data_IF_614726654310
#
_entry.id   IF_614726654310
#
_cell.length_a   1.000
_cell.length_b   1.000
_cell.length_c   1.000
_cell.angle_alpha   90.00
_cell.angle_beta   90.00
_cell.angle_gamma   90.00
#
_symmetry.space_group_name_H-M   'P 1'
#
loop_
_entity.id
_entity.type
_entity.pdbx_description
1 polymer ?
#
# COMPACT_ATOMS: atom_id res chain seq x y z
N UNK A 1 1.87 -31.42 3.66
CA UNK A 1 1.55 -30.46 3.37
C UNK A 1 0.45 -29.45 3.93
N UNK A 2 1.82 -28.47 4.46
CA UNK A 2 1.28 -27.40 5.01
C UNK A 2 -0.25 -26.46 4.44
N UNK A 3 -1.08 -26.43 5.48
CA UNK A 3 -2.30 -25.14 5.14
C UNK A 3 -1.97 -23.66 5.34
N UNK A 4 -1.78 -23.32 4.61
CA UNK A 4 -1.24 -21.78 4.55
C UNK A 4 -1.94 -21.28 5.60
N UNK A 5 -2.35 -20.60 6.66
CA UNK A 5 -3.07 -20.64 7.49
C UNK A 5 -2.84 -18.17 7.51
N UNK A 6 -3.08 -18.12 6.35
CA UNK A 6 -3.41 -16.68 5.84
C UNK A 6 -4.89 -16.37 6.26
N UNK A 7 -5.13 -15.28 6.31
CA UNK A 7 -6.13 -14.82 6.53
C UNK A 7 -7.05 -14.12 5.64
N UNK A 8 -8.04 -14.40 5.44
CA UNK A 8 -8.36 -14.55 3.63
C UNK A 8 -8.74 -13.13 3.78
N UNK A 9 -8.13 -12.33 2.37
CA UNK A 9 -7.89 -11.39 2.06
C UNK A 9 -9.63 -10.62 1.70
N UNK A 10 -10.42 -9.81 2.15
CA UNK A 10 -11.33 -9.07 1.82
C UNK A 10 -10.96 -7.46 1.56
N UNK A 11 -12.05 -7.28 -0.02
CA UNK A 11 -11.73 -6.17 -0.25
C UNK A 11 -12.39 -5.05 -0.32
N UNK A 12 -12.25 -4.33 0.75
CA UNK A 12 -13.31 -2.70 0.55
C UNK A 12 -12.80 -1.90 -0.16
N UNK A 13 -13.92 -1.74 -1.04
CA UNK A 13 -14.05 -1.19 -1.80
C UNK A 13 -13.95 0.35 -1.43
N UNK A 14 -13.23 1.53 -1.63
CA UNK A 14 -13.99 3.28 -1.74
C UNK A 14 -13.84 3.94 -2.80
N UNK A 15 -14.96 4.21 -3.20
CA UNK A 15 -15.34 5.09 -4.39
C UNK A 15 -14.98 6.72 -3.82
N UNK A 16 -13.80 6.79 -4.10
CA UNK A 16 -13.90 8.10 -3.92
C UNK A 16 -13.95 9.29 -4.93
N UNK A 17 -15.03 9.76 -4.82
CA UNK A 17 -15.36 10.95 -5.34
C UNK A 17 -16.66 11.58 -5.02
N UNK A 18 -16.67 12.72 -4.17
CA UNK A 18 -17.69 12.97 -3.65
C UNK A 18 -17.98 14.40 -4.60
N UNK A 19 -18.87 14.01 -5.32
CA UNK A 19 -19.13 15.41 -6.07
C UNK A 19 -19.66 16.84 -5.44
N UNK A 20 -19.19 17.40 -4.74
CA UNK A 20 -19.67 18.82 -4.20
C UNK A 20 -19.21 19.91 -5.43
N UNK A 21 -20.70 19.77 -6.04
CA UNK A 21 -20.47 20.57 -6.75
C UNK A 21 -21.01 21.69 -6.21
N UNK A 22 -19.63 22.86 -5.99
CA UNK A 22 -20.54 23.87 -5.40
C UNK A 22 -21.21 24.42 -6.51
N UNK A 23 -22.22 25.08 -6.29
CA UNK A 23 -23.40 25.61 -6.95
C UNK A 23 -22.92 27.02 -8.41
N UNK A 24 -23.59 26.48 -9.22
CA UNK A 24 -24.31 27.83 -9.67
C UNK A 24 -25.41 26.64 -10.87
N UNK A 25 -27.07 27.23 -10.40
CA UNK A 25 -27.96 26.74 -10.97
C UNK A 25 -28.19 27.09 -12.22
N UNK A 26 -28.06 26.23 -13.38
CA UNK A 26 -28.23 26.04 -15.03
C UNK A 26 -29.84 25.10 -14.54
N UNK A 27 -30.60 25.97 -14.65
CA UNK A 27 -32.09 25.34 -15.13
C UNK A 27 -32.32 25.31 -16.54
N UNK A 28 -32.26 24.06 -16.68
CA UNK A 28 -32.77 23.65 -18.07
C UNK A 28 -34.27 24.66 -18.89
N UNK A 29 -34.19 25.12 -19.21
CA UNK A 29 -34.96 25.70 -19.95
C UNK A 29 -35.60 24.51 -20.72
N UNK A 30 -37.17 24.10 -20.76
CA UNK A 30 -37.23 23.44 -21.81
C UNK A 30 -38.12 24.42 -23.40
N UNK A 31 -37.12 24.23 -24.77
CA UNK A 31 -37.58 24.67 -25.69
C UNK A 31 -36.69 24.27 -27.05
N UNK A 32 -37.56 23.04 -26.95
CA UNK A 32 -37.11 22.49 -28.22
C UNK A 32 -37.15 22.98 -29.59
N UNK A 33 -36.24 23.50 -30.46
CA UNK A 33 -36.23 23.75 -31.81
C UNK A 33 -35.16 23.08 -32.70
N UNK A 34 -36.47 22.13 -33.11
CA UNK A 34 -36.04 20.98 -34.51
C UNK A 34 -35.37 21.22 -35.14
N UNK A 35 -34.23 21.08 -35.29
CA UNK A 35 -33.13 21.19 -36.41
C UNK A 35 -33.48 20.62 -37.61
N UNK A 36 -33.20 20.56 -38.44
CA UNK A 36 -33.99 19.65 -40.11
C UNK A 36 -32.42 19.01 -40.13
N UNK A 37 -32.42 17.69 -40.30
CA UNK A 37 -31.13 16.90 -40.62
C UNK A 37 -30.67 17.83 -42.28
N UNK A 38 -29.31 18.07 -42.18
CA UNK A 38 -28.42 17.66 -43.15
C UNK A 38 -28.73 16.21 -43.63
N UNK A 39 -28.96 16.15 -44.30
CA UNK A 39 -28.52 14.99 -45.76
C UNK A 39 -27.32 14.64 -45.93
N UNK A 40 -26.56 13.85 -45.33
CA UNK A 40 -25.33 13.02 -45.07
C UNK A 40 -25.05 12.25 -46.37
N UNK A 41 -24.07 12.86 -47.07
CA UNK A 41 -23.57 11.83 -48.26
C UNK A 41 -23.12 10.36 -48.18
N UNK A 42 -24.13 9.70 -48.43
CA UNK A 42 -23.16 7.96 -48.12
C UNK A 42 -22.12 7.85 -48.74
N UNK A 43 -20.92 7.91 -47.93
CA UNK A 43 -19.55 7.41 -48.10
C UNK A 43 -19.73 6.17 -47.58
N UNK A 44 -18.87 5.26 -48.31
CA UNK A 44 -18.31 3.98 -47.99
C UNK A 44 -18.06 4.21 -46.12
N UNK A 45 -18.88 3.22 -45.38
CA UNK A 45 -18.15 3.13 -43.86
C UNK A 45 -17.40 1.72 -44.43
N UNK A 46 -15.79 2.90 -43.82
CA UNK A 46 -14.59 1.82 -43.16
C UNK A 46 -15.11 1.79 -41.62
N UNK A 47 -14.94 0.45 -41.47
CA UNK A 47 -14.97 0.12 -40.19
C UNK A 47 -14.45 0.62 -39.53
N UNK A 48 -15.26 1.66 -38.61
CA UNK A 48 -14.52 2.96 -37.19
C UNK A 48 -14.22 1.84 -36.64
N UNK A 49 -13.10 1.94 -35.40
CA UNK A 49 -12.78 1.78 -34.45
C UNK A 49 -13.48 1.44 -33.25
N UNK A 50 -13.80 0.78 -32.43
CA UNK A 50 -14.42 0.61 -31.23
C UNK A 50 -14.61 2.29 -30.56
N UNK A 51 -15.74 2.17 -30.04
CA UNK A 51 -15.83 3.46 -29.33
C UNK A 51 -14.95 3.35 -28.39
N UNK A 52 -14.42 4.57 -27.49
CA UNK A 52 -13.18 4.65 -27.00
C UNK A 52 -13.84 4.34 -25.42
N UNK A 53 -15.51 4.66 -25.43
CA UNK A 53 -15.98 5.20 -24.04
C UNK A 53 -15.81 3.58 -23.30
N UNK A 54 -16.32 2.19 -24.71
CA UNK A 54 -16.00 0.92 -24.21
C UNK A 54 -14.47 0.26 -23.42
N UNK A 55 -13.80 1.10 -23.99
CA UNK A 55 -12.35 1.03 -23.29
C UNK A 55 -12.27 1.42 -22.03
N UNK A 56 -13.03 2.69 -21.42
CA UNK A 56 -13.01 3.20 -20.04
C UNK A 56 -13.72 1.73 -19.50
N UNK A 57 -14.89 1.35 -19.82
CA UNK A 57 -15.48 0.65 -19.21
C UNK A 57 -14.72 -0.75 -18.72
N UNK A 58 -13.96 -1.05 -20.02
CA UNK A 58 -13.61 -2.14 -19.49
C UNK A 58 -11.92 -2.14 -18.95
N UNK A 59 -11.35 -1.15 -18.87
CA UNK A 59 -10.46 -0.40 -17.72
C UNK A 59 -10.94 -0.45 -16.56
N UNK A 60 -11.66 0.04 -16.03
CA UNK A 60 -12.55 0.04 -15.23
C UNK A 60 -12.91 -1.55 -14.29
N UNK A 61 -13.98 -2.24 -15.71
CA UNK A 61 -14.58 -3.56 -15.23
C UNK A 61 -12.09 -4.62 -14.47
N UNK A 62 -11.59 -3.96 -15.36
CA UNK A 62 -10.51 -5.03 -15.02
C UNK A 62 -9.59 -4.76 -13.42
N UNK A 63 -10.28 -2.89 -12.99
CA UNK A 63 -9.82 -2.70 -11.75
C UNK A 63 -10.45 -3.60 -10.64
N UNK A 64 -11.29 -4.58 -11.20
CA UNK A 64 -12.08 -5.10 -9.55
C UNK A 64 -10.98 -6.70 -8.95
N UNK A 65 -10.30 -6.77 -9.99
CA UNK A 65 -9.19 -8.06 -9.45
C UNK A 65 -8.39 -8.26 -9.35
N UNK A 66 -8.28 -9.10 -7.94
CA UNK A 66 -6.57 -9.00 -7.56
C UNK A 66 -6.20 -9.67 -8.79
N UNK A 67 -4.99 -10.19 -8.83
CA UNK A 67 -4.55 -10.70 -10.00
C UNK A 67 -2.91 -11.16 -9.08
N UNK A 68 -2.45 -11.99 -9.59
CA UNK A 68 -0.63 -12.58 -9.23
C UNK A 68 -0.12 -12.99 -10.14
N UNK A 69 1.04 -12.85 -9.91
CA UNK A 69 2.65 -12.97 -11.00
C UNK A 69 2.60 -14.64 -10.75
N UNK A 70 2.91 -15.33 -11.53
CA UNK A 70 3.46 -16.33 -11.87
C UNK A 70 4.57 -16.42 -11.74
N UNK A 71 5.54 -15.21 -11.95
CA UNK A 71 7.11 -14.97 -12.15
C UNK A 71 7.72 -14.09 -11.78
N UNK A 72 8.87 -14.26 -11.60
CA UNK A 72 9.46 -13.04 -10.74
C UNK A 72 9.79 -12.09 -12.56
N UNK A 73 10.08 -12.52 -13.81
CA UNK A 73 10.44 -12.08 -15.11
C UNK A 73 8.62 -10.90 -15.47
N UNK A 74 7.68 -11.76 -15.28
CA UNK A 74 5.97 -11.43 -15.60
C UNK A 74 6.20 -9.76 -14.60
N UNK A 75 6.80 -10.00 -13.34
CA UNK A 75 6.53 -8.98 -12.22
C UNK A 75 7.72 -7.85 -12.78
N UNK A 76 8.58 -7.95 -13.59
CA UNK A 76 9.64 -6.85 -13.87
C UNK A 76 9.06 -6.40 -15.44
N UNK A 77 8.50 -7.35 -16.00
CA UNK A 77 7.76 -6.38 -17.09
C UNK A 77 6.75 -5.55 -16.97
N UNK A 78 5.70 -5.92 -16.07
CA UNK A 78 5.17 -5.38 -15.26
C UNK A 78 5.67 -4.04 -14.63
N UNK A 79 6.60 -4.25 -13.82
CA UNK A 79 7.32 -2.90 -13.14
C UNK A 79 7.69 -1.70 -14.36
N UNK A 80 8.50 -2.07 -15.48
CA UNK A 80 9.20 -1.71 -16.49
C UNK A 80 7.92 -0.76 -17.49
N UNK A 81 6.67 -1.83 -17.32
CA UNK A 81 6.07 -0.91 -18.45
C UNK A 81 5.29 0.24 -17.67
N UNK A 82 5.26 -0.30 -16.50
CA UNK A 82 4.61 1.25 -15.39
C UNK A 82 5.41 2.22 -15.50
N UNK A 83 6.79 2.44 -14.97
CA UNK A 83 8.01 3.34 -15.23
C UNK A 83 7.84 4.27 -16.32
N UNK A 84 7.53 3.20 -17.57
CA UNK A 84 7.60 3.92 -19.17
C UNK A 84 6.43 4.54 -19.21
N UNK A 85 5.44 4.15 -18.46
CA UNK A 85 4.24 4.69 -18.54
C UNK A 85 3.55 6.54 -17.93
N UNK A 86 4.88 6.17 -16.67
CA UNK A 86 4.57 7.96 -16.24
C UNK A 86 5.46 8.45 -16.74
N UNK A 87 6.40 8.24 -17.54
CA UNK A 87 7.12 9.45 -18.26
C UNK A 87 8.57 9.54 -17.41
N UNK A 88 8.99 8.74 -16.43
CA UNK A 88 9.78 8.75 -15.46
C UNK A 88 11.14 8.29 -15.92
N UNK A 89 11.21 7.87 -17.24
CA UNK A 89 12.88 7.64 -17.88
C UNK A 89 13.40 9.23 -17.41
N UNK A 90 14.48 9.03 -16.45
CA UNK A 90 15.53 9.68 -16.46
C UNK A 90 14.89 10.80 -15.08
N UNK A 91 15.65 10.39 -13.55
CA UNK A 91 15.46 11.51 -12.48
C UNK A 91 15.78 12.68 -13.05
N UNK A 92 14.88 14.06 -13.29
CA UNK A 92 14.86 14.79 -12.58
C UNK A 92 14.00 15.91 -12.50
N UNK A 93 12.90 15.97 -11.59
CA UNK A 93 11.69 16.68 -11.64
C UNK A 93 11.87 18.13 -11.63
N UNK A 94 12.32 18.74 -13.10
CA UNK A 94 12.42 20.32 -12.68
C UNK A 94 11.29 20.72 -13.17
N UNK A 95 9.69 20.17 -13.38
CA UNK A 95 8.75 20.69 -13.41
C UNK A 95 7.92 21.17 -12.05
N UNK A 96 8.14 21.09 -10.56
CA UNK A 96 7.82 20.77 -9.29
C UNK A 96 7.98 21.84 -8.60
N UNK A 97 8.85 23.41 -9.12
CA UNK A 97 8.88 24.60 -8.59
C UNK A 97 8.23 25.65 -8.82
N UNK A 98 6.83 25.18 -8.81
CA UNK A 98 5.47 25.93 -8.83
C UNK A 98 4.78 25.95 -7.67
N UNK A 99 5.48 26.36 -6.38
CA UNK A 99 4.81 26.07 -5.51
C UNK A 99 3.37 26.82 -5.12
N UNK A 100 2.64 26.47 -5.03
CA UNK A 100 1.37 26.37 -4.90
C UNK A 100 1.37 26.46 -2.84
N UNK A 101 1.62 27.64 -2.45
CA UNK A 101 1.60 28.00 -0.61
C UNK A 101 0.05 27.58 -0.60
N UNK A 102 -1.17 26.45 -0.47
CA UNK A 102 -2.08 26.62 0.48
C UNK A 102 -1.24 25.24 1.57
N UNK A 103 -1.63 26.42 2.65
CA UNK A 103 -1.40 25.76 3.58
C UNK A 103 -2.36 25.23 4.24
N UNK A 104 -2.63 23.52 4.89
CA UNK A 104 -3.76 23.09 5.48
C UNK A 104 -3.68 23.26 6.57
N UNK A 105 -4.59 23.87 7.35
CA UNK A 105 -5.21 23.94 8.63
C UNK A 105 -4.46 22.96 9.49
N UNK A 106 -3.69 22.98 10.45
CA UNK A 106 -3.53 22.06 11.76
C UNK A 106 -4.57 21.62 12.36
N UNK A 107 -5.89 20.43 12.15
CA UNK A 107 -6.71 19.85 13.05
C UNK A 107 -6.34 19.95 14.57
N UNK A 108 -6.38 20.57 15.40
CA UNK A 108 -6.12 20.97 16.91
C UNK A 108 -6.62 19.44 17.84
N UNK A 109 -6.13 18.81 18.24
CA UNK A 109 -6.69 17.75 19.02
C UNK A 109 -6.36 18.50 20.60
N UNK A 110 -7.77 18.95 21.01
CA UNK A 110 -8.05 18.78 22.27
C UNK A 110 -7.20 17.86 23.30
N UNK A 111 -6.88 18.11 24.40
CA UNK A 111 -6.45 17.59 25.71
C UNK A 111 -7.77 17.32 26.32
N UNK A 112 -8.05 16.42 26.46
CA UNK A 112 -8.93 15.88 27.32
C UNK A 112 -8.58 15.08 28.77
N UNK A 113 -9.04 15.46 29.72
CA UNK A 113 -8.56 15.60 31.12
C UNK A 113 -8.37 13.89 31.90
N UNK A 114 -7.55 12.95 32.59
CA UNK A 114 -7.38 12.17 33.61
C UNK A 114 -8.77 12.65 34.79
N UNK A 115 -9.49 11.96 34.69
CA UNK A 115 -10.27 11.82 35.98
C UNK A 115 -10.22 10.73 36.82
N UNK A 116 -9.49 9.81 37.42
CA UNK A 116 -9.34 8.87 38.27
C UNK A 116 -10.56 8.67 39.11
N UNK A 117 -11.43 7.97 38.82
CA UNK A 117 -12.37 7.15 40.34
C UNK A 117 -11.97 6.31 40.84
N UNK A 118 -11.73 6.15 42.52
CA UNK A 118 -11.44 5.16 42.64
C UNK A 118 -12.37 3.79 43.13
N UNK A 119 -12.11 2.82 43.15
CA UNK A 119 -13.25 1.56 43.38
C UNK A 119 -12.67 0.74 43.95
N UNK A 120 -12.59 0.29 45.79
CA UNK A 120 -12.14 -0.45 46.26
C UNK A 120 -12.50 -1.70 46.16
N UNK A 121 -12.30 -2.82 45.40
CA UNK A 121 -12.71 -4.41 45.31
C UNK A 121 -11.64 -4.93 45.37
N UNK A 122 -11.96 -6.19 45.90
CA UNK A 122 -10.39 -7.05 45.63
C UNK A 122 -10.84 -8.25 44.63
N UNK A 123 -10.71 -8.47 43.70
CA UNK A 123 -10.19 -9.63 42.90
C UNK A 123 -8.79 -9.43 41.82
N UNK A 124 -8.16 -10.40 41.45
CA UNK A 124 -6.84 -9.79 40.84
C UNK A 124 -7.50 -9.84 39.27
N UNK A 125 -8.06 -8.99 39.06
CA UNK A 125 -8.94 -8.98 37.22
C UNK A 125 -7.85 -7.66 36.75
N UNK A 126 -6.99 -8.17 36.12
CA UNK A 126 -5.92 -7.07 35.48
C UNK A 126 -6.80 -6.68 33.93
N UNK A 127 -6.56 -5.47 33.74
CA UNK A 127 -7.73 -4.47 32.58
C UNK A 127 -6.75 -5.26 31.48
N UNK A 128 -7.39 -5.83 30.81
CA UNK A 128 -6.87 -5.90 29.46
C UNK A 128 -6.80 -4.85 28.46
N UNK A 129 -6.67 -4.26 27.63
CA UNK A 129 -6.74 -3.47 26.77
C UNK A 129 -8.06 -3.21 25.44
N UNK A 130 -9.06 -2.77 25.50
CA UNK A 130 -10.21 -2.58 24.70
C UNK A 130 -9.73 -3.56 23.25
N UNK A 131 -10.40 -4.67 23.19
CA UNK A 131 -9.74 -5.11 21.85
C UNK A 131 -10.57 -4.89 20.98
N UNK A 132 -10.63 -4.78 19.44
CA UNK A 132 -11.13 -3.84 18.45
C UNK A 132 -12.24 -5.29 18.08
N UNK A 133 -11.51 -6.14 18.20
CA UNK A 133 -12.33 -7.83 17.53
C UNK A 133 -12.16 -8.93 18.56
N UNK A 134 -13.05 -9.76 19.09
CA UNK A 134 -12.42 -10.87 20.07
C UNK A 134 -11.53 -11.95 19.36
N UNK A 135 -10.69 -12.12 20.13
CA UNK A 135 -9.23 -12.90 20.00
C UNK A 135 -8.26 -12.35 18.87
N UNK A 136 -7.92 -11.35 18.52
CA UNK A 136 -7.16 -10.55 17.62
C UNK A 136 -6.48 -9.21 18.63
N UNK A 137 -5.31 -9.76 19.28
CA UNK A 137 -4.84 -9.14 19.94
C UNK A 137 -4.17 -7.18 19.25
N UNK A 138 -3.79 -6.36 19.83
CA UNK A 138 -3.00 -5.69 19.27
C UNK A 138 -2.15 -4.85 20.20
N UNK A 139 -0.63 -4.79 19.33
CA UNK A 139 0.60 -4.45 19.63
C UNK A 139 0.18 -2.87 20.65
N UNK A 140 0.75 -3.00 21.63
CA UNK A 140 0.98 -1.72 22.48
C UNK A 140 2.26 -1.25 22.91
N UNK A 141 2.24 0.14 23.59
CA UNK A 141 3.85 0.56 24.71
C UNK A 141 3.54 -0.12 25.36
N UNK A 142 2.71 -0.96 26.27
CA UNK A 142 2.64 -1.78 27.55
C UNK A 142 1.46 -3.16 27.97
N UNK A 143 2.55 -4.20 28.14
CA UNK A 143 1.29 -5.37 28.20
C UNK A 143 1.72 -6.22 29.93
N UNK A 144 0.63 -6.24 30.30
CA UNK A 144 1.01 -7.15 31.54
C UNK A 144 0.58 -8.54 31.59
N UNK A 145 1.00 -9.25 32.37
CA UNK A 145 0.03 -10.57 32.91
C UNK A 145 -0.74 -10.66 34.21
N UNK A 146 -0.49 -9.73 34.89
CA UNK A 146 -1.30 -9.25 35.99
C UNK A 146 -0.49 -9.32 37.27
N UNK A 147 0.90 -9.68 37.26
CA UNK A 147 1.55 -9.65 37.87
C UNK A 147 2.80 -9.07 37.59
N UNK A 148 3.64 -9.37 36.06
CA UNK A 148 4.39 -8.16 35.89
C UNK A 148 3.88 -7.61 34.88
N UNK A 149 4.52 -6.36 34.47
CA UNK A 149 4.46 -5.19 33.42
C UNK A 149 5.21 -5.44 32.69
N UNK A 150 5.12 -4.98 31.42
CA UNK A 150 6.13 -4.79 30.34
C UNK A 150 5.94 -3.35 29.59
N UNK A 151 6.90 -2.74 29.71
CA UNK A 151 6.62 -1.43 28.72
C UNK A 151 7.98 -1.25 27.67
N UNK A 152 7.61 -0.21 26.84
CA UNK A 152 8.45 -0.03 25.87
C UNK A 152 8.79 1.58 26.47
N UNK A 153 9.92 2.07 26.79
CA UNK A 153 10.50 3.77 26.87
C UNK A 153 11.57 3.92 26.61
N UNK A 154 11.63 5.02 25.41
CA UNK A 154 12.98 5.61 24.73
C UNK A 154 12.99 3.73 24.30
N UNK A 155 14.48 3.71 23.57
CA UNK A 155 15.62 2.36 23.45
C UNK A 155 15.48 1.34 24.07
N UNK A 156 14.34 1.31 24.88
CA UNK A 156 14.83 0.23 26.35
C UNK A 156 13.19 -0.58 26.32
N UNK A 157 13.12 -2.12 26.85
CA UNK A 157 11.89 -2.57 27.05
C UNK A 157 12.20 -2.65 28.22
N UNK A 158 11.21 -2.51 29.50
CA UNK A 158 11.30 -2.63 30.62
C UNK A 158 10.02 -3.81 31.46
N UNK A 159 10.72 -4.41 31.92
CA UNK A 159 10.15 -5.51 32.42
C UNK A 159 9.74 -5.25 34.36
N UNK A 160 8.75 -5.24 34.89
CA UNK A 160 8.46 -4.75 35.93
C UNK A 160 7.93 -6.06 37.04
N UNK A 161 8.08 -6.53 37.87
CA UNK A 161 7.15 -6.81 39.21
C UNK A 161 6.24 -5.33 39.46
N UNK A 162 4.85 -5.66 38.90
CA UNK A 162 3.71 -4.57 39.42
C UNK A 162 2.81 -4.41 40.52
N UNK A 163 2.92 -6.16 40.51
CA UNK A 163 1.99 -6.42 41.82
C UNK A 163 2.35 -7.21 42.44
N UNK A 164 2.61 -7.29 44.25
CA UNK A 164 1.65 -5.92 44.89
C UNK A 164 2.10 -4.47 44.20
N UNK A 165 1.06 -3.49 44.44
CA UNK A 165 2.17 -2.14 44.02
C UNK A 165 2.92 -1.80 44.86
N UNK A 166 2.90 -1.91 46.31
CA UNK A 166 3.58 -1.78 46.96
C UNK A 166 5.48 -2.05 47.03
N UNK A 167 5.60 -3.38 46.33
CA UNK A 167 7.08 -3.90 46.07
C UNK A 167 6.97 -3.66 44.75
N UNK A 168 6.32 -2.71 43.84
CA UNK A 168 6.62 -2.92 42.51
C UNK A 168 8.23 -2.25 42.36
N UNK A 169 8.92 -2.88 41.13
CA UNK A 169 10.40 -3.07 41.13
C UNK A 169 10.64 -3.48 39.47
N UNK A 170 11.44 -2.88 38.82
CA UNK A 170 12.03 -2.62 37.77
C UNK A 170 13.08 -4.22 37.62
N UNK A 171 12.35 -5.75 37.38
CA UNK A 171 13.58 -6.43 37.23
C UNK A 171 14.89 -6.94 36.62
N UNK A 172 14.21 -6.50 35.14
CA UNK A 172 15.30 -6.01 33.93
C UNK A 172 15.02 -4.74 32.87
N UNK A 173 16.25 -4.57 32.07
CA UNK A 173 15.85 -4.10 31.23
C UNK A 173 16.30 -4.25 29.80
N UNK A 174 15.73 -4.33 28.97
CA UNK A 174 16.66 -5.38 27.70
C UNK A 174 16.67 -3.79 26.41
N UNK A 175 18.00 -3.67 26.18
CA UNK A 175 18.59 -2.16 25.86
C UNK A 175 18.37 -2.80 23.88
N UNK A 176 18.23 -2.02 23.20
CA UNK A 176 18.24 -2.08 22.05
C UNK A 176 19.35 -0.55 21.10
N UNK A 177 19.80 -1.10 20.62
CA UNK A 177 20.59 0.46 19.39
C UNK A 177 19.98 0.86 18.54
N UNK A 178 18.25 0.36 18.39
CA UNK A 178 17.31 1.05 17.91
C UNK A 178 15.96 1.06 18.71
N UNK A 179 14.89 1.56 17.54
CA UNK A 179 14.03 2.32 18.28
C UNK A 179 12.67 1.05 18.27
N UNK A 180 12.63 0.34 19.57
CA UNK A 180 11.32 -0.34 19.77
C UNK A 180 10.34 0.44 19.46
N UNK A 181 8.85 0.38 19.11
CA UNK A 181 7.69 1.23 19.14
C UNK A 181 6.96 0.39 19.49
N UNK A 182 6.70 -1.02 19.49
CA UNK A 182 4.91 -1.77 19.97
C UNK A 182 5.93 -3.25 20.67
N UNK A 183 4.68 -3.93 21.46
CA UNK A 183 4.92 -5.09 21.84
C UNK A 183 3.56 -5.91 22.01
N UNK A 184 3.56 -7.39 22.07
CA UNK A 184 3.14 -8.04 22.22
C UNK A 184 3.51 -9.41 23.52
N UNK A 185 2.44 -9.47 24.78
CA UNK A 185 2.41 -10.71 25.43
C UNK A 185 2.15 -11.93 24.99
N UNK A 186 2.56 -13.31 24.87
CA UNK A 186 1.95 -14.18 24.98
C UNK A 186 2.36 -15.65 25.68
N UNK A 187 2.13 -15.36 27.13
CA UNK A 187 2.58 -16.23 27.94
C UNK A 187 3.61 -15.93 28.40
N UNK A 188 4.78 -16.85 28.28
CA UNK A 188 6.31 -16.25 28.12
C UNK A 188 6.76 -15.91 27.37
N UNK A 189 6.42 -15.33 25.99
CA UNK A 189 6.70 -14.96 24.65
C UNK A 189 6.29 -13.47 24.61
N UNK A 190 7.47 -12.44 24.94
CA UNK A 190 7.48 -11.53 24.22
C UNK A 190 7.67 -10.68 23.16
N UNK A 191 7.15 -10.36 22.38
CA UNK A 191 7.26 -10.07 21.10
C UNK A 191 7.67 -8.32 21.04
N UNK A 192 8.71 -7.96 20.57
CA UNK A 192 9.27 -6.60 20.29
C UNK A 192 9.36 -5.95 18.71
N UNK A 193 8.50 -4.79 18.13
CA UNK A 193 8.33 -4.60 16.93
C UNK A 193 9.05 -3.30 17.13
N UNK A 194 10.00 -2.62 16.04
CA UNK A 194 10.33 -1.29 16.17
C UNK A 194 11.18 -0.95 14.85
N UNK A 195 11.38 -0.28 14.54
CA UNK A 195 12.60 0.70 13.35
C UNK A 195 14.03 0.41 13.87
N UNK A 196 14.78 -0.42 12.87
CA UNK A 196 15.82 -0.80 12.81
C UNK A 196 17.08 0.39 11.59
N UNK A 197 17.74 1.18 12.66
CA UNK A 197 18.46 2.61 12.18
C UNK A 197 19.94 2.29 12.14
N UNK A 198 20.07 0.66 12.31
CA UNK A 198 21.42 0.47 12.29
C UNK A 198 21.54 -0.94 11.73
N UNK A 199 20.69 -0.74 11.13
CA UNK A 199 20.59 -2.42 9.43
C UNK A 199 21.63 -1.66 8.85
N UNK A 200 22.12 -0.89 8.17
CA UNK A 200 23.25 -0.53 7.19
C UNK A 200 24.85 -0.54 8.43
N UNK A 201 24.70 -0.67 9.46
CA UNK A 201 26.10 -0.90 9.97
C UNK A 201 26.76 -2.27 10.06
N UNK A 202 25.45 -3.12 10.02
CA UNK A 202 25.82 -4.49 9.52
C UNK A 202 26.35 -4.94 8.15
N UNK A 203 27.20 -6.14 8.15
CA UNK A 203 28.29 -6.73 6.93
C UNK A 203 27.12 -6.68 5.43
N UNK A 204 25.65 -7.40 5.90
CA UNK A 204 25.50 -7.94 4.88
C UNK A 204 24.52 -6.24 3.92
N UNK A 205 23.61 -6.02 5.03
CA UNK A 205 23.11 -4.73 4.79
C UNK A 205 23.75 -3.18 3.46
N UNK A 206 25.25 -3.91 3.95
CA UNK A 206 25.62 -2.77 3.21
C UNK A 206 26.45 -2.86 1.79
N UNK A 207 25.98 -4.02 1.65
CA UNK A 207 25.99 -4.46 0.19
C UNK A 207 24.62 -4.65 -0.62
N UNK A 208 23.90 -3.88 0.12
CA UNK A 208 22.39 -3.51 -0.42
C UNK A 208 22.24 -2.65 -1.46
N UNK A 209 22.15 -2.71 -2.90
CA UNK A 209 21.99 -1.15 -3.34
C UNK A 209 21.32 -0.17 -3.38
N UNK A 210 19.97 -0.68 -2.76
CA UNK A 210 18.57 0.04 -2.41
C UNK A 210 19.20 -0.32 -0.75
N UNK A 211 18.98 1.50 -0.50
CA UNK A 211 18.57 1.20 0.54
C UNK A 211 17.46 2.11 1.16
N UNK A 212 16.76 1.58 2.20
CA UNK A 212 15.14 1.51 2.87
C UNK A 212 15.01 1.50 4.10
N UNK A 213 14.12 2.07 5.00
CA UNK A 213 13.61 1.76 5.99
C UNK A 213 13.42 -0.08 6.55
N UNK A 214 13.95 -0.45 7.64
CA UNK A 214 13.90 -1.62 8.00
C UNK A 214 12.84 -1.81 9.40
N UNK A 215 12.21 -2.57 9.57
CA UNK A 215 11.24 -2.41 10.63
C UNK A 215 11.95 -4.32 10.93
N UNK A 216 12.02 -4.09 12.72
CA UNK A 216 12.22 -5.56 13.56
C UNK A 216 11.35 -6.18 14.39
N UNK A 217 11.35 -7.15 14.11
CA UNK A 217 10.59 -8.18 15.02
C UNK A 217 11.69 -9.27 15.44
N UNK A 218 11.37 -9.28 16.75
CA UNK A 218 12.26 -9.97 18.02
C UNK A 218 11.60 -10.61 19.24
N UNK A 219 11.58 -11.72 19.02
CA UNK A 219 10.96 -12.65 20.46
C UNK A 219 11.80 -12.62 21.39
N UNK A 220 11.26 -12.86 22.77
CA UNK A 220 12.31 -12.97 23.82
C UNK A 220 11.11 -13.83 24.72
N UNK A 221 12.05 -15.03 25.28
CA UNK A 221 11.92 -15.80 26.57
C UNK A 221 11.88 -14.54 27.21
N UNK A 222 10.55 -15.13 28.22
CA UNK A 222 10.19 -14.10 29.84
C UNK A 222 10.12 -14.84 30.92
N UNK A 223 10.27 -16.28 30.94
CA UNK A 223 10.08 -17.32 31.16
C UNK A 223 10.86 -16.73 33.19
N UNK A 224 11.62 -16.11 32.98
CA UNK A 224 12.61 -15.85 33.99
C UNK A 224 12.66 -14.08 33.57
N UNK A 225 11.76 -13.23 34.23
CA UNK A 225 11.78 -12.02 34.03
C UNK A 225 13.11 -10.77 34.06
N UNK A 226 14.23 -11.66 35.33
CA UNK A 226 14.75 -11.05 35.93
C UNK A 226 15.82 -11.12 34.65
N UNK A 227 15.99 -11.99 33.18
CA UNK A 227 17.29 -12.38 32.47
C UNK A 227 16.26 -12.99 31.30
N UNK A 228 15.60 -11.65 30.73
CA UNK A 228 15.00 -12.46 29.27
C UNK A 228 15.87 -11.99 28.52
N UNK A 229 15.62 -13.62 27.19
CA UNK A 229 16.23 -14.18 26.97
C UNK A 229 15.87 -13.64 25.22
N UNK A 230 16.46 -13.17 24.11
CA UNK A 230 16.53 -13.01 22.66
C UNK A 230 16.52 -15.15 22.07
N UNK A 231 14.90 -15.07 21.25
CA UNK A 231 14.83 -15.90 20.80
C UNK A 231 15.56 -15.97 18.83
N UNK A 232 14.84 -15.00 18.53
CA UNK A 232 15.21 -14.75 17.10
C UNK A 232 14.90 -13.08 17.25
N UNK A 233 16.15 -12.86 15.92
CA UNK A 233 15.62 -11.70 15.24
C UNK A 233 15.49 -11.50 13.76
N UNK A 234 14.09 -10.49 13.59
CA UNK A 234 13.80 -10.62 12.20
C UNK A 234 13.99 -9.09 11.58
N UNK A 235 14.36 -8.97 10.95
CA UNK A 235 14.35 -7.70 9.86
C UNK A 235 13.66 -7.61 8.53
N UNK A 236 12.71 -6.76 8.75
CA UNK A 236 11.65 -6.65 7.31
C UNK A 236 11.85 -5.44 7.04
N UNK A 237 12.26 -5.45 5.55
CA UNK A 237 12.38 -4.15 4.61
C UNK A 237 11.32 -3.49 4.75
N UNK A 238 10.84 -2.23 4.84
CA UNK A 238 9.98 -1.54 4.95
C UNK A 238 9.61 -0.69 5.97
N UNK A 239 8.63 0.34 6.22
CA UNK A 239 8.33 0.82 7.62
C UNK A 239 7.22 0.13 7.74
N UNK A 240 7.01 -0.15 9.19
CA UNK A 240 5.84 -0.62 10.46
C UNK A 240 4.75 0.74 10.03
N UNK A 241 3.73 -0.51 9.27
CA UNK A 241 2.47 -0.05 9.06
C UNK A 241 1.51 -0.43 10.52
N UNK A 242 1.47 -1.82 10.35
CA UNK A 242 0.31 -1.96 11.48
C UNK A 242 1.12 -3.59 11.53
N UNK A 243 0.40 -3.66 13.20
CA UNK A 243 0.65 -5.60 13.09
C UNK A 243 -1.01 -6.13 14.24
N UNK A 244 -1.33 -7.28 13.91
CA UNK A 244 -2.03 -7.63 14.68
C UNK A 244 -1.46 -9.52 14.59
N UNK A 245 -1.76 -9.78 16.38
CA UNK A 245 -1.76 -11.22 17.11
C UNK A 245 -3.11 -12.17 17.06
N UNK A 246 -3.04 -13.12 16.12
CA UNK A 246 -4.01 -13.67 16.72
C UNK A 246 -3.75 -15.29 16.17
N UNK A 247 -4.27 -15.80 17.47
CA UNK A 247 -3.65 -17.16 18.18
C UNK A 247 -1.99 -17.24 18.19
N UNK A 248 -1.35 -18.18 18.09
CA UNK A 248 0.11 -18.01 18.21
C UNK A 248 1.18 -17.50 17.00
N UNK A 249 0.35 -16.62 16.45
CA UNK A 249 0.97 -15.87 15.14
C UNK A 249 0.81 -14.24 15.39
N UNK A 250 1.84 -13.67 15.02
CA UNK A 250 1.94 -11.71 14.86
C UNK A 250 1.68 -12.32 13.22
N UNK A 251 0.79 -11.11 12.83
CA UNK A 251 1.02 -10.93 11.50
C UNK A 251 1.30 -9.49 11.54
N UNK A 252 2.80 -9.42 10.74
CA UNK A 252 3.39 -8.06 10.60
C UNK A 252 3.11 -7.20 9.29
N UNK A 253 2.68 -5.57 9.45
CA UNK A 253 2.80 -5.04 8.22
C UNK A 253 3.67 -4.21 7.92
N UNK A 254 4.39 -4.67 6.63
CA UNK A 254 5.01 -3.15 6.30
C UNK A 254 4.95 -2.72 4.96
N UNK A 255 5.55 -1.43 4.94
CA UNK A 255 5.26 -0.62 3.75
C UNK A 255 6.74 -0.28 3.27
N UNK A 256 6.82 -0.67 1.71
CA UNK A 256 8.32 -0.82 0.99
C UNK A 256 7.82 0.18 -0.33
N UNK A 257 8.44 1.38 -0.50
CA UNK A 257 8.62 2.11 -1.72
C UNK A 257 9.40 1.16 -2.75
N UNK A 258 9.15 1.26 -3.85
CA UNK A 258 9.83 0.17 -5.08
C UNK A 258 10.89 1.37 -5.44
N UNK A 259 12.03 1.15 -5.40
CA UNK A 259 12.63 1.91 -5.76
C UNK A 259 13.02 2.14 -7.59
N UNK A 260 12.41 2.63 -8.44
CA UNK A 260 13.00 2.03 -9.49
C UNK A 260 14.11 2.30 -10.64
N UNK A 261 15.21 2.06 -9.71
CA UNK A 261 16.28 2.58 -10.05
C UNK A 261 17.63 1.35 -10.05
N UNK A 262 16.82 0.12 -9.67
CA UNK A 262 18.06 -0.92 -9.92
C UNK A 262 17.72 -2.15 -10.36
N UNK A 263 18.13 -1.87 -11.84
CA UNK A 263 17.79 -2.95 -12.95
C UNK A 263 18.47 -4.30 -12.35
N UNK A 264 19.29 -4.90 -11.02
CA UNK A 264 19.53 -5.80 -11.30
C UNK A 264 19.54 -6.04 -9.27
N UNK A 265 18.80 -5.81 -9.24
CA UNK A 265 17.81 -6.31 -8.11
C UNK A 265 16.94 -6.51 -7.55
N UNK A 266 16.26 -7.58 -7.02
CA UNK A 266 14.72 -8.08 -7.31
C UNK A 266 14.07 -7.11 -6.10
N UNK A 267 12.58 -6.63 -7.09
CA UNK A 267 12.06 -5.70 -6.10
C UNK A 267 11.27 -5.59 -5.29
N UNK A 268 11.25 -6.90 -4.57
CA UNK A 268 10.07 -7.48 -3.36
C UNK A 268 11.24 -7.14 -2.41
N UNK A 269 10.32 -6.93 -1.31
CA UNK A 269 10.97 -6.80 0.00
C UNK A 269 11.95 -7.69 0.64
N UNK A 270 13.32 -7.46 1.07
CA UNK A 270 14.05 -8.03 1.85
C UNK A 270 13.52 -8.75 3.61
N UNK A 271 13.83 -9.98 3.70
CA UNK A 271 13.64 -10.33 5.30
C UNK A 271 15.09 -10.88 5.45
N UNK A 272 15.58 -10.70 6.80
CA UNK A 272 16.41 -11.31 7.49
C UNK A 272 15.88 -12.17 8.81
N UNK A 273 16.63 -13.15 8.98
CA UNK A 273 16.77 -13.82 10.33
C UNK A 273 17.64 -14.02 10.65
N UNK A 274 18.12 -13.25 12.33
CA UNK A 274 19.15 -13.72 12.87
C UNK A 274 20.28 -12.72 12.11
N UNK A 275 20.49 -11.88 11.50
CA UNK A 275 21.57 -10.95 10.13
C UNK A 275 21.98 -12.14 9.34
N UNK A 276 21.06 -12.98 8.67
CA UNK A 276 21.19 -14.07 7.34
C UNK A 276 19.80 -13.50 6.52
N UNK A 277 19.86 -13.02 5.40
CA UNK A 277 18.83 -12.67 4.36
C UNK A 277 18.24 -13.74 3.95
N UNK A 278 16.82 -14.36 4.10
CA UNK A 278 15.89 -15.09 3.61
C UNK A 278 15.81 -14.99 2.21
N UNK A 279 16.40 -15.97 1.19
CA UNK A 279 15.64 -15.65 -0.77
C UNK A 279 14.84 -15.83 -0.72
N UNK A 280 14.26 -14.78 -1.02
CA UNK A 280 12.34 -14.04 -1.22
C UNK A 280 13.04 -14.12 -2.73
N UNK A 281 12.06 -14.68 -3.24
CA UNK A 281 11.70 -14.78 -4.97
C UNK A 281 9.55 -14.46 -5.17
N UNK A 282 9.38 -14.58 -6.46
CA UNK A 282 8.33 -14.65 -6.23
C UNK A 282 7.83 -16.47 -6.78
N UNK A 283 6.91 -16.69 -6.00
CA UNK A 283 6.71 -18.05 -5.82
C UNK A 283 6.54 -18.85 -6.90
N UNK A 284 7.05 -19.97 -7.09
CA UNK A 284 7.28 -20.64 -8.33
C UNK A 284 7.33 -21.76 -8.24
N UNK A 285 7.54 -23.04 -8.77
CA UNK A 285 8.09 -24.33 -8.70
C UNK A 285 9.14 -24.84 -8.05
N UNK A 286 10.00 -23.85 -8.30
CA UNK A 286 11.68 -23.72 -7.70
C UNK A 286 11.79 -22.98 -6.30
N UNK A 287 10.62 -22.02 -6.10
CA UNK A 287 10.45 -21.20 -4.58
C UNK A 287 9.43 -21.97 -3.86
N UNK A 288 8.88 -23.16 -3.54
CA UNK A 288 7.55 -23.58 -3.37
C UNK A 288 7.55 -22.12 -1.68
N UNK A 289 8.21 -21.96 -1.14
CA UNK A 289 8.25 -21.46 -0.02
C UNK A 289 8.43 -20.32 0.03
N UNK A 290 8.73 -19.56 -1.13
CA UNK A 290 8.31 -17.69 -1.92
C UNK A 290 6.84 -17.43 -1.53
N UNK A 291 7.07 -16.32 -1.23
CA UNK A 291 6.16 -15.37 -0.73
C UNK A 291 5.02 -15.49 -2.46
N UNK A 292 3.77 -15.49 -2.31
CA UNK A 292 2.55 -15.27 -3.59
C UNK A 292 2.86 -13.39 -3.49
N UNK A 293 2.81 -13.19 -4.95
CA UNK A 293 2.70 -11.57 -5.33
C UNK A 293 1.67 -11.08 -5.80
N UNK A 294 0.87 -10.24 -5.11
CA UNK A 294 -0.47 -9.67 -5.69
C UNK A 294 -0.23 -8.79 -6.28
N UNK A 295 -1.11 -8.21 -7.50
CA UNK A 295 -1.11 -6.71 -7.92
C UNK A 295 -2.92 -6.45 -8.78
N UNK A 296 -2.94 -5.06 -8.78
CA UNK A 296 -4.11 -4.94 -9.16
C UNK A 296 -3.92 -4.13 -10.29
N UNK A 297 -4.92 -4.12 -11.78
CA UNK A 297 -4.85 -3.47 -12.59
C UNK A 297 -5.22 -1.93 -12.80
N UNK A 298 -4.75 -1.18 -11.86
CA UNK A 298 -4.78 0.15 -11.80
C UNK A 298 -3.58 1.07 -12.25
N UNK A 299 -4.11 2.32 -12.58
CA UNK A 299 -2.97 3.70 -12.83
C UNK A 299 -2.29 3.58 -11.25
N UNK A 300 -1.16 3.21 -11.27
CA UNK A 300 -0.09 3.75 -10.52
C UNK A 300 0.65 5.29 -10.06
N UNK A 301 0.21 5.67 -9.30
CA UNK A 301 1.33 6.81 -9.36
C UNK A 301 2.24 6.39 -8.71
N UNK A 302 2.73 5.55 -7.17
CA UNK A 302 3.49 5.60 -6.88
C UNK A 302 3.39 3.83 -6.85
N UNK A 303 4.51 3.26 -7.02
CA UNK A 303 4.82 1.69 -7.07
C UNK A 303 5.46 1.30 -5.29
N UNK A 304 4.31 0.72 -4.63
CA UNK A 304 4.67 0.36 -3.54
C UNK A 304 4.51 -1.16 -3.32
N UNK A 305 4.91 -1.55 -2.20
CA UNK A 305 4.87 -2.89 -1.77
C UNK A 305 3.87 -3.01 0.17
N UNK A 306 2.90 -3.76 0.05
CA UNK A 306 2.46 -4.01 1.21
C UNK A 306 3.12 -5.19 1.65
N UNK A 307 3.82 -5.62 2.34
CA UNK A 307 3.91 -7.08 2.82
C UNK A 307 3.75 -7.72 4.01
N UNK A 308 3.00 -8.68 4.15
CA UNK A 308 2.30 -9.23 5.37
C UNK A 308 2.83 -10.35 5.42
N UNK A 309 3.73 -9.96 6.78
CA UNK A 309 4.09 -11.83 7.03
C UNK A 309 3.28 -12.23 8.22
N UNK A 310 3.20 -13.87 8.06
CA UNK A 310 3.05 -14.07 9.59
C UNK A 310 4.03 -15.07 9.97
N UNK A 311 4.07 -14.15 11.60
CA UNK A 311 5.14 -14.81 12.17
C UNK A 311 4.90 -16.09 13.42
N UNK A 312 5.22 -17.37 13.33
CA UNK A 312 4.65 -17.93 14.33
C UNK A 312 5.35 -18.07 15.71
N UNK A 313 5.19 -17.17 16.88
CA UNK A 313 5.65 -16.88 18.24
C UNK A 313 6.05 -18.02 18.60
N UNK A 314 5.63 -19.06 18.78
CA UNK A 314 5.91 -20.74 19.43
C UNK A 314 6.85 -21.13 18.87
N UNK A 315 6.94 -21.74 17.78
CA UNK A 315 7.31 -22.28 16.83
C UNK A 315 8.33 -21.49 15.39
N UNK A 316 9.16 -21.01 16.13
CA UNK A 316 10.45 -19.80 15.67
C UNK A 316 11.73 -20.52 14.70
N UNK A 317 11.27 -21.92 14.78
CA UNK A 317 12.08 -23.42 13.68
C UNK A 317 11.62 -22.60 12.60
N UNK A 318 10.41 -22.32 12.19
CA UNK A 318 9.39 -22.11 10.80
C UNK A 318 9.87 -20.84 10.51
N UNK A 319 10.58 -20.65 9.04
CA UNK A 319 9.98 -19.01 8.51
C UNK A 319 8.91 -18.37 8.42
N UNK A 320 8.87 -16.61 8.42
CA UNK A 320 7.87 -16.47 8.63
C UNK A 320 7.36 -16.94 6.94
N UNK A 321 5.73 -16.96 7.01
CA UNK A 321 5.11 -17.35 5.59
C UNK A 321 4.68 -15.70 5.74
N UNK A 322 4.90 -15.89 4.04
CA UNK A 322 4.73 -14.14 3.22
C UNK A 322 3.53 -13.75 1.94
N UNK A 323 2.68 -12.97 2.44
CA UNK A 323 2.51 -12.64 1.01
C UNK A 323 2.40 -10.97 0.80
N UNK A 324 2.50 -10.27 -0.55
CA UNK A 324 2.86 -9.08 -0.87
C UNK A 324 2.31 -8.84 -1.99
N UNK A 325 1.73 -7.50 -2.47
CA UNK A 325 0.50 -6.97 -2.44
C UNK A 325 1.57 -5.58 -3.10
N UNK A 326 1.54 -5.33 -4.78
CA UNK A 326 1.88 -4.44 -5.37
C UNK A 326 0.41 -3.69 -5.58
N UNK A 327 0.87 -1.92 -4.71
CA UNK A 327 -0.09 -1.61 -4.89
C UNK A 327 0.44 -0.05 -5.09
N UNK A 328 -0.66 1.16 -5.12
CA UNK A 328 -0.29 2.22 -5.58
C UNK A 328 -0.29 3.09 -3.86
N UNK A 329 0.30 3.86 -3.35
CA UNK A 329 0.43 4.89 -2.14
C UNK A 329 -0.99 4.62 -1.46
N UNK A 330 -0.70 5.36 0.06
CA UNK A 330 -1.88 5.41 0.82
C UNK A 330 -2.95 5.26 0.61
N UNK A 331 -2.70 3.34 1.31
CA UNK A 331 -4.04 2.57 1.30
C UNK A 331 -4.03 2.55 3.07
N UNK A 332 -5.74 2.10 3.46
CA UNK A 332 -6.13 1.58 4.60
C UNK A 332 -6.18 0.11 4.41
N UNK A 333 -5.42 -0.59 5.83
CA UNK A 333 -5.79 -1.70 5.72
C UNK A 333 -6.37 -2.04 7.17
N UNK A 334 -7.16 -2.54 7.72
CA UNK A 334 -7.98 -3.02 8.82
C UNK A 334 -7.48 -4.66 8.76
N UNK A 335 -7.75 -5.62 10.01
CA UNK A 335 -7.78 -6.68 10.61
C UNK A 335 -8.69 -7.15 11.14
N UNK A 336 -9.21 -8.46 10.99
CA UNK A 336 -10.42 -9.21 11.48
C UNK A 336 -10.00 -10.67 11.86
N UNK A 337 -10.47 -11.43 12.91
CA UNK A 337 -9.48 -12.50 13.44
C UNK A 337 -9.75 -13.41 11.84
N UNK A 338 -10.03 -13.73 10.88
CA UNK A 338 -10.02 -14.07 9.64
C UNK A 338 -9.84 -13.69 8.60
N UNK A 339 -9.94 -12.47 8.63
CA UNK A 339 -9.54 -11.62 7.12
C UNK A 339 -8.44 -10.68 7.72
N UNK A 340 -7.83 -10.14 6.64
CA UNK A 340 -7.31 -9.16 6.21
C UNK A 340 -8.23 -8.01 4.87
N UNK A 341 -8.11 -6.59 6.02
CA UNK A 341 -9.07 -6.08 4.46
C UNK A 341 -8.06 -4.92 3.77
N UNK A 342 -7.66 -4.54 2.49
CA UNK A 342 -6.69 -3.82 2.19
C UNK A 342 -7.91 -2.82 1.13
N UNK A 343 -7.94 -1.78 1.27
CA UNK A 343 -8.63 -0.97 0.73
C UNK A 343 -7.20 -0.38 -0.42
N UNK A 344 -8.21 -0.32 -1.55
CA UNK A 344 -7.65 0.70 -2.93
C UNK A 344 -8.74 1.23 -3.72
N UNK A 345 -8.43 2.88 -3.81
CA UNK A 345 -9.14 3.23 -5.21
C UNK A 345 -9.29 2.99 -6.93
N UNK A 346 -10.32 3.07 -6.88
CA UNK A 346 -10.21 2.52 -8.98
C UNK A 346 -10.50 4.17 -8.98
N UNK A 347 -9.48 4.37 -9.96
CA UNK A 347 -9.32 5.79 -10.48
C UNK A 347 -10.35 5.70 -11.86
N UNK A 348 -10.89 6.67 -12.10
CA UNK A 348 -11.60 7.40 -13.29
C UNK A 348 -10.84 8.67 -13.55
N UNK A 349 -9.92 8.68 -14.27
CA UNK A 349 -9.50 10.13 -14.97
C UNK A 349 -10.95 10.44 -15.99
N UNK A 350 -11.16 12.06 -15.29
CA UNK A 350 -12.18 12.88 -15.57
C UNK A 350 -11.86 13.24 -17.50
N UNK A 351 -10.89 13.81 -17.35
CA UNK A 351 -9.65 13.91 -18.09
C UNK A 351 -9.74 12.95 -19.55
N UNK A 352 -9.14 11.61 -19.19
CA UNK A 352 -9.44 10.56 -20.47
C UNK A 352 -11.21 10.14 -20.59
N UNK A 353 -11.71 10.25 -19.58
CA UNK A 353 -13.48 10.54 -20.46
C UNK A 353 -13.66 11.90 -21.05
N UNK A 354 -13.85 12.51 -20.47
CA UNK A 354 -14.05 13.51 -21.78
C UNK A 354 -13.22 13.85 -23.01
N UNK A 355 -11.73 13.23 -22.51
CA UNK A 355 -11.21 13.13 -24.31
C UNK A 355 -11.64 11.64 -25.22
N UNK A 356 -11.78 11.14 -24.54
CA UNK A 356 -12.36 9.52 -25.08
C UNK A 356 -13.91 10.12 -25.54
N UNK A 357 -15.20 11.01 -24.67
CA UNK A 357 -16.04 11.31 -25.57
C UNK A 357 -15.91 12.15 -26.82
N UNK A 358 -14.86 13.12 -26.50
CA UNK A 358 -14.66 13.93 -27.48
C UNK A 358 -14.20 13.29 -28.27
N UNK A 359 -13.36 12.33 -28.62
CA UNK A 359 -12.85 11.41 -29.54
C UNK A 359 -14.02 11.25 -30.75
N UNK A 360 -14.90 10.16 -29.41
CA UNK A 360 -16.16 9.66 -30.64
C UNK A 360 -16.73 10.72 -30.97
N UNK A 361 -17.43 12.01 -30.46
CA UNK A 361 -18.10 12.77 -31.64
C UNK A 361 -16.92 13.21 -32.60
N UNK A 362 -15.75 13.96 -32.32
CA UNK A 362 -14.84 14.71 -33.28
C UNK A 362 -14.36 14.02 -34.27
N UNK A 363 -13.91 12.79 -33.95
CA UNK A 363 -12.90 11.67 -34.76
C UNK A 363 -13.50 11.66 -36.71
N UNK A 364 -14.95 11.39 -36.49
CA UNK A 364 -15.94 10.99 -37.94
C UNK A 364 -15.74 12.42 -38.12
N UNK A 365 -15.82 13.78 -37.92
CA UNK A 365 -15.87 14.92 -38.38
C UNK A 365 -14.77 15.17 -38.67
N UNK A 366 -13.57 15.42 -38.10
CA UNK A 366 -12.20 15.51 -38.91
C UNK A 366 -11.90 15.36 -40.05
N UNK A 367 -11.03 16.17 -40.77
CA UNK A 367 -10.77 16.07 -42.17
C UNK A 367 -9.82 15.03 -42.57
N UNK A 368 -9.28 14.81 -43.16
CA UNK A 368 -8.38 13.29 -43.31
C UNK A 368 -7.68 12.95 -43.06
N UNK A 369 -7.00 14.55 -43.54
CA UNK A 369 -5.43 14.56 -42.99
C UNK A 369 -5.05 14.18 -41.28
N UNK A 370 -6.46 15.34 -40.66
CA UNK A 370 -6.19 15.00 -38.98
C UNK A 370 -6.13 13.60 -38.44
N UNK A 371 -7.26 12.81 -39.50
CA UNK A 371 -7.36 11.85 -38.65
C UNK A 371 -6.09 10.47 -38.82
N UNK A 372 -5.37 10.83 -40.55
CA UNK A 372 -4.02 10.33 -40.41
C UNK A 372 -2.94 10.54 -39.60
N UNK A 373 -3.00 11.95 -39.43
CA UNK A 373 -1.96 12.43 -37.85
C UNK A 373 -2.48 11.48 -36.58
N UNK A 374 -3.91 12.32 -36.57
CA UNK A 374 -3.59 10.97 -35.03
C UNK A 374 -3.46 9.32 -35.13
N UNK A 375 -3.67 8.51 -36.23
CA UNK A 375 -3.81 7.09 -36.35
C UNK A 375 -1.69 7.10 -36.39
N UNK A 376 -1.19 8.10 -36.93
CA UNK A 376 0.37 8.42 -36.72
C UNK A 376 0.73 7.76 -35.41
N UNK A 377 0.07 9.17 -34.25
CA UNK A 377 0.72 9.27 -33.07
C UNK A 377 0.28 8.26 -32.11
N UNK A 378 -0.77 7.33 -32.45
CA UNK A 378 -0.84 6.52 -31.52
C UNK A 378 -0.34 5.10 -32.35
N UNK A 379 0.07 5.12 -33.67
CA UNK A 379 1.41 3.92 -33.48
C UNK A 379 2.49 4.19 -33.22
N UNK A 380 2.74 5.15 -32.94
CA UNK A 380 4.24 5.34 -32.11
C UNK A 380 4.50 4.32 -31.32
N UNK A 381 5.60 3.77 -31.17
CA UNK A 381 6.50 3.07 -29.78
C UNK A 381 5.58 3.89 -28.90
N UNK A 382 5.61 3.18 -28.07
CA UNK A 382 4.99 3.52 -26.45
C UNK A 382 6.61 3.85 -25.65
N UNK A 383 7.62 3.00 -26.04
CA UNK A 383 9.04 3.80 -25.73
C UNK A 383 9.61 5.07 -26.45
N UNK A 384 9.01 5.50 -27.69
CA UNK A 384 9.64 7.06 -27.78
C UNK A 384 8.61 7.36 -27.85
N UNK A 385 6.89 7.45 -27.32
CA UNK A 385 5.61 8.47 -27.26
C UNK A 385 5.36 7.66 -26.34
N UNK A 386 5.43 8.02 -24.92
CA UNK A 386 4.42 7.20 -23.84
C UNK A 386 2.76 7.80 -24.05
N UNK A 387 2.17 6.73 -23.35
CA UNK A 387 0.40 6.89 -23.66
C UNK A 387 0.22 8.04 -23.60
N UNK A 388 0.81 8.75 -22.23
CA UNK A 388 0.37 10.22 -21.45
C UNK A 388 0.57 11.06 -22.82
N UNK A 389 1.74 11.23 -23.60
CA UNK A 389 2.20 12.16 -24.75
C UNK A 389 1.54 11.75 -25.50
N UNK A 390 1.30 10.41 -26.25
CA UNK A 390 0.30 10.54 -27.06
C UNK A 390 -1.54 10.87 -26.92
N UNK A 391 -2.05 11.25 -25.54
CA UNK A 391 -3.01 11.92 -25.57
C UNK A 391 -2.75 12.55 -25.69
N UNK A 392 -2.24 13.60 -25.37
CA UNK A 392 -1.91 15.11 -24.94
C UNK A 392 -1.83 15.39 -26.48
N UNK A 393 -0.88 15.02 -27.18
CA UNK A 393 -1.25 15.23 -28.94
C UNK A 393 -2.40 15.01 -29.57
N UNK A 394 -2.98 14.32 -29.42
CA UNK A 394 -4.51 13.91 -29.76
C UNK A 394 -5.30 15.08 -29.45
N UNK A 395 -4.88 14.87 -27.88
CA UNK A 395 -6.03 16.11 -27.75
C UNK A 395 -5.77 17.80 -28.39
N UNK A 396 -4.73 17.97 -28.06
CA UNK A 396 -4.23 18.81 -29.10
C UNK A 396 -5.01 19.35 -30.21
N UNK A 397 -4.73 18.02 -31.76
CA UNK A 397 -5.77 18.09 -32.91
C UNK A 397 -7.29 18.65 -32.52
N UNK A 398 -7.97 17.65 -31.48
CA UNK A 398 -9.39 17.90 -30.97
C UNK A 398 -9.77 18.78 -30.89
N UNK A 399 -9.27 19.86 -29.90
CA UNK A 399 -9.36 21.05 -29.55
C UNK A 399 -8.91 22.44 -30.61
N UNK A 400 -8.62 21.75 -31.31
CA UNK A 400 -7.95 22.82 -32.68
C UNK A 400 -9.41 22.72 -33.55
N UNK A 401 -9.68 21.57 -33.62
CA UNK A 401 -10.79 21.38 -34.24
C UNK A 401 -12.46 21.83 -33.81
N UNK A 402 -12.25 21.59 -32.35
CA UNK A 402 -13.42 22.43 -31.55
C UNK A 402 -13.39 23.78 -31.40
N UNK A 403 -12.09 24.56 -31.40
CA UNK A 403 -11.73 26.07 -31.60
C UNK A 403 -12.48 26.35 -32.73
N UNK A 404 -12.26 25.75 -33.95
CA UNK A 404 -12.68 26.31 -34.82
C UNK A 404 -14.17 25.93 -35.59
N UNK A 405 -14.62 25.62 -34.39
CA UNK A 405 -16.48 25.84 -34.66
C UNK A 405 -16.91 26.52 -33.73
N UNK A 406 -16.49 27.76 -33.39
CA UNK A 406 -16.70 28.43 -32.22
C UNK A 406 -16.29 29.86 -33.37
N UNK A 407 -17.42 30.12 -34.21
CA UNK A 407 -17.84 30.79 -34.98
C UNK A 407 -19.63 31.02 -35.58
#
# INVERSE_FOLDING_TARGET
>A
MQSKRFLHLALLLIIGNALIVQGQNYVFGATAQKAVPAKVATGTQSKAPAPKVDKIKDALAKQKNIKKFTSKDEMYAFIEKKIGSTGQYGGIHLDGMAATKEAMPAADRAKESAQGSAVSGADNDFSRTNVQVAGVDEADLVKTDGKYAYTVAGNEVFVLEAYPAKDAKILSRISFKSHPQEIYLDGKRLTVIGHNEQIFTTGIARNFRRHGNFTFLKVFDVTDPKNPKQLVDYDFEGSYSNSRRINDFVYLITNTYMPYYYMNETPLPRVLKDGKELALDVRSAKCPTCPEVYYFDIPYRSLQTVHVAAINIKDLAKSPSSEIYVMDGNQTIYVSKDNLYITYTRYLSEYELSLSVARDIVLPRLAQKYRDQIAKIEAADSLILSDNEKNNKVNAIIERYRNSLAD
#
